data_IF_904511631771
#
_entry.id   IF_904511631771
#
_cell.length_a   1.000
_cell.length_b   1.000
_cell.length_c   1.000
_cell.angle_alpha   90.00
_cell.angle_beta   90.00
_cell.angle_gamma   90.00
#
_symmetry.space_group_name_H-M   'P 1'
#
loop_
_entity.id
_entity.type
_entity.pdbx_description
1 polymer ?
#
# COMPACT_ATOMS: atom_id res chain seq x y z
N UNK A 1 1.01 -13.81 -18.83
CA UNK A 1 1.48 -14.34 -17.85
C UNK A 1 2.73 -15.09 -18.07
N UNK A 2 4.23 -14.98 -17.16
CA UNK A 2 5.53 -15.44 -17.50
C UNK A 2 4.93 -16.79 -16.96
N UNK A 3 5.63 -17.93 -17.87
CA UNK A 3 6.45 -19.15 -17.05
C UNK A 3 7.25 -19.22 -16.06
N UNK A 4 6.58 -19.57 -15.05
CA UNK A 4 7.56 -19.92 -13.44
C UNK A 4 7.95 -20.95 -13.00
N UNK A 5 7.43 -22.14 -13.88
CA UNK A 5 7.11 -23.24 -13.47
C UNK A 5 8.74 -23.91 -12.43
N UNK A 6 9.45 -23.43 -13.78
CA UNK A 6 10.88 -23.77 -13.25
C UNK A 6 11.80 -23.21 -12.51
N UNK A 7 11.00 -22.03 -11.37
CA UNK A 7 11.66 -21.28 -10.46
C UNK A 7 11.39 -21.91 -9.13
N UNK A 8 12.56 -21.76 -8.45
CA UNK A 8 12.10 -22.23 -7.01
C UNK A 8 11.36 -21.56 -6.00
N UNK A 9 10.89 -21.92 -5.14
CA UNK A 9 9.79 -20.81 -4.40
C UNK A 9 11.13 -20.20 -3.06
N UNK A 10 11.09 -19.58 -2.68
CA UNK A 10 12.03 -18.52 -1.74
C UNK A 10 10.84 -17.61 -1.21
N UNK A 11 11.49 -17.20 0.38
CA UNK A 11 10.81 -15.97 0.63
C UNK A 11 11.28 -14.99 0.04
N UNK A 12 10.39 -13.61 -0.62
CA UNK A 12 9.67 -12.72 -1.09
C UNK A 12 9.53 -11.85 -0.20
N UNK A 13 10.01 -10.20 0.07
CA UNK A 13 9.66 -9.49 0.42
C UNK A 13 9.35 -8.27 -0.36
N UNK A 14 8.61 -7.45 -0.44
CA UNK A 14 8.44 -5.99 -0.76
C UNK A 14 7.86 -4.99 0.17
N UNK A 15 8.55 -3.75 -0.34
CA UNK A 15 7.59 -2.56 0.89
C UNK A 15 7.70 -1.67 -0.45
N UNK A 16 6.12 -1.03 -0.30
CA UNK A 16 5.63 0.26 -0.93
C UNK A 16 5.21 1.20 0.07
N UNK A 17 5.46 2.47 -0.64
CA UNK A 17 5.06 3.87 -0.06
C UNK A 17 3.18 4.51 -1.53
N UNK A 18 2.75 5.18 -0.57
CA UNK A 18 1.51 6.17 -1.11
C UNK A 18 2.23 7.25 -0.08
N UNK A 19 2.22 8.82 -0.73
CA UNK A 19 1.69 10.04 -0.09
C UNK A 19 0.29 10.09 -0.72
N UNK A 20 -0.48 10.55 0.94
CA UNK A 20 -1.87 11.09 0.63
C UNK A 20 -1.16 12.70 1.15
N UNK A 21 -1.33 13.51 0.17
CA UNK A 21 -1.51 15.20 0.39
C UNK A 21 -2.74 15.77 0.47
N UNK A 22 -2.60 16.15 1.84
CA UNK A 22 -4.17 16.55 2.43
C UNK A 22 -4.09 18.54 2.16
N UNK A 23 -5.44 19.16 1.89
CA UNK A 23 -4.94 20.64 1.38
C UNK A 23 -5.32 21.60 2.37
N UNK A 24 -5.54 21.01 3.61
CA UNK A 24 -5.21 22.16 5.12
C UNK A 24 -5.11 20.77 6.28
N UNK A 25 -4.32 21.94 7.24
CA UNK A 25 -4.51 20.80 8.89
C UNK A 25 -5.51 20.97 9.60
N UNK A 26 -6.84 21.62 9.11
CA UNK A 26 -7.82 20.75 9.64
C UNK A 26 -8.32 19.37 9.52
N UNK A 27 -7.96 19.13 8.33
CA UNK A 27 -7.91 17.74 8.06
C UNK A 27 -7.08 16.66 8.89
N UNK A 28 -5.91 17.04 8.75
CA UNK A 28 -4.65 16.86 9.59
C UNK A 28 -5.46 16.90 11.17
N UNK A 29 -5.96 17.57 11.47
CA UNK A 29 -6.21 17.62 13.39
C UNK A 29 -7.82 16.66 13.02
N UNK A 30 -8.84 16.78 12.66
CA UNK A 30 -10.09 15.95 12.13
C UNK A 30 -9.86 14.22 12.46
N UNK A 31 -8.50 14.22 11.83
CA UNK A 31 -7.87 12.58 11.23
C UNK A 31 -7.45 12.40 13.04
N UNK A 32 -6.64 13.31 13.53
CA UNK A 32 -5.49 13.00 14.98
C UNK A 32 -6.53 13.09 15.91
N UNK A 33 -7.72 13.56 15.91
CA UNK A 33 -8.75 13.84 16.69
C UNK A 33 -10.09 12.76 16.75
N UNK A 34 -9.85 11.50 15.65
CA UNK A 34 -11.25 10.90 15.08
C UNK A 34 -12.47 11.62 15.00
N UNK A 35 -12.33 12.51 14.52
CA UNK A 35 -13.94 13.42 14.05
C UNK A 35 -14.13 13.68 12.59
N UNK A 36 -13.59 12.77 11.71
CA UNK A 36 -14.00 12.93 10.14
C UNK A 36 -15.33 12.13 10.11
N UNK A 37 -16.53 12.48 9.33
CA UNK A 37 -17.75 12.27 9.82
C UNK A 37 -17.76 10.40 9.45
N UNK A 38 -16.71 9.70 8.38
CA UNK A 38 -16.82 8.37 7.99
C UNK A 38 -16.23 7.41 8.61
N UNK A 39 -15.62 7.92 10.58
CA UNK A 39 -15.09 7.27 10.85
C UNK A 39 -13.65 7.18 11.07
N UNK A 40 -12.62 6.11 11.76
CA UNK A 40 -11.73 6.03 11.57
C UNK A 40 -11.01 5.66 10.24
N UNK A 41 -10.05 6.67 10.13
CA UNK A 41 -9.31 6.92 8.74
C UNK A 41 -8.48 6.05 8.27
N UNK A 42 -7.58 5.61 9.89
CA UNK A 42 -6.48 4.51 9.55
C UNK A 42 -6.89 3.77 9.42
N UNK A 43 -8.06 2.89 10.12
CA UNK A 43 -8.63 1.50 10.61
C UNK A 43 -9.38 0.93 9.33
N UNK A 44 -9.96 1.75 8.72
CA UNK A 44 -10.45 1.29 7.56
C UNK A 44 -9.76 1.48 6.13
N UNK A 45 -8.62 2.34 6.28
CA UNK A 45 -8.27 2.21 4.78
C UNK A 45 -6.96 1.06 5.10
N UNK A 46 -6.32 0.43 6.40
CA UNK A 46 -6.01 -0.53 6.54
C UNK A 46 -6.71 -1.96 6.03
N UNK A 47 -7.99 -1.72 6.50
CA UNK A 47 -8.38 -3.08 5.84
C UNK A 47 -8.44 -3.01 4.67
N UNK A 48 -9.45 -1.98 4.04
CA UNK A 48 -9.26 -2.22 2.35
C UNK A 48 -7.87 -2.16 2.10
N UNK A 49 -6.74 -1.76 2.49
CA UNK A 49 -5.13 -2.28 2.14
C UNK A 49 -5.28 -3.53 2.18
N UNK A 50 -5.64 -4.47 3.25
CA UNK A 50 -5.60 -5.51 3.21
C UNK A 50 -6.09 -6.66 2.58
N UNK A 51 -7.16 -6.34 1.89
CA UNK A 51 -8.40 -6.58 1.12
C UNK A 51 -7.28 -6.20 -0.34
N UNK A 52 -7.49 -5.29 -0.84
CA UNK A 52 -6.37 -4.95 -1.77
C UNK A 52 -5.52 -5.69 -2.37
N UNK A 53 -4.38 -5.97 -1.11
CA UNK A 53 -3.23 -6.93 -1.62
C UNK A 53 -3.58 -7.97 -2.02
N UNK A 54 -4.53 -8.91 -1.75
CA UNK A 54 -5.19 -10.14 -1.59
C UNK A 54 -5.92 -10.17 -3.47
N UNK A 55 -6.65 -9.42 -3.52
CA UNK A 55 -7.14 -9.04 -4.70
C UNK A 55 -6.02 -8.23 -5.91
N UNK A 56 -4.77 -8.77 -5.93
CA UNK A 56 -3.78 -7.93 -7.19
C UNK A 56 -4.09 -8.82 -8.39
N UNK A 57 -4.30 -10.22 -7.70
CA UNK A 57 -4.31 -10.85 -9.45
C UNK A 57 -5.52 -10.74 -9.96
N UNK A 58 -6.42 -10.55 -9.26
CA UNK A 58 -7.91 -9.91 -9.90
C UNK A 58 -8.33 -9.14 -10.75
N UNK A 59 -7.05 -7.88 -10.32
CA UNK A 59 -7.28 -6.66 -10.78
C UNK A 59 -5.58 -6.89 -11.92
N UNK A 60 -5.02 -6.91 -11.97
CA UNK A 60 -3.62 -6.92 -12.94
C UNK A 60 -3.21 -8.12 -13.78
N UNK A 61 -3.89 -8.70 -15.18
CA UNK A 61 -4.32 -9.48 -15.48
C UNK A 61 -2.90 -10.70 -15.55
N UNK A 62 -1.66 -9.85 -15.83
CA UNK A 62 -0.29 -10.89 -16.00
C UNK A 62 -0.07 -11.11 -14.92
N UNK A 63 -0.82 -10.62 -13.61
CA UNK A 63 -0.10 -10.99 -12.22
C UNK A 63 -0.39 -12.57 -11.86
N UNK A 64 0.55 -13.47 -11.19
CA UNK A 64 0.42 -14.92 -11.06
C UNK A 64 -0.20 -14.38 -9.12
N UNK A 65 -1.28 -15.42 -9.36
CA UNK A 65 -2.28 -15.81 -7.94
C UNK A 65 -1.32 -16.43 -7.09
N UNK A 66 -1.14 -15.56 -6.04
CA UNK A 66 -0.14 -16.14 -4.94
C UNK A 66 -0.88 -15.70 -3.46
N UNK A 67 -0.03 -16.65 -2.55
CA UNK A 67 -0.60 -16.62 -0.85
C UNK A 67 0.33 -16.02 -0.36
N UNK A 68 -0.52 -14.62 0.05
CA UNK A 68 0.26 -13.34 1.11
C UNK A 68 -0.09 -14.26 2.18
N UNK A 69 1.09 -14.36 2.71
CA UNK A 69 1.73 -15.21 4.00
C UNK A 69 1.66 -13.61 5.43
N UNK A 70 1.95 -12.15 4.75
CA UNK A 70 2.06 -11.26 5.92
C UNK A 70 1.62 -10.26 4.98
N UNK A 71 0.92 -9.36 5.96
CA UNK A 71 0.87 -7.95 5.41
C UNK A 71 0.79 -6.54 6.23
N UNK A 72 1.75 -5.95 6.27
CA UNK A 72 1.83 -4.73 7.04
C UNK A 72 1.44 -3.47 6.67
N UNK A 73 0.80 -2.52 7.23
CA UNK A 73 0.34 -1.39 6.75
C UNK A 73 0.53 -0.34 8.07
N UNK A 74 1.35 0.58 7.87
CA UNK A 74 1.87 1.44 8.57
C UNK A 74 1.74 2.84 8.16
N UNK A 75 1.58 4.16 9.33
CA UNK A 75 1.46 5.44 8.42
C UNK A 75 2.38 6.25 9.39
N UNK A 76 2.81 7.07 8.86
CA UNK A 76 3.08 8.41 9.53
C UNK A 76 3.19 10.21 8.65
N UNK A 77 2.78 10.92 9.34
CA UNK A 77 2.09 12.20 9.43
C UNK A 77 3.40 13.19 9.57
N UNK A 78 3.14 13.77 8.44
CA UNK A 78 4.86 15.53 8.53
C UNK A 78 3.90 16.63 7.87
N UNK A 79 3.87 17.11 8.49
CA UNK A 79 2.73 18.40 8.03
C UNK A 79 1.50 18.00 7.20
N UNK A 80 0.93 18.38 6.13
CA UNK A 80 -0.05 18.00 5.00
C UNK A 80 0.19 16.97 4.74
N UNK A 81 1.45 16.39 4.65
CA UNK A 81 1.43 14.65 4.11
C UNK A 81 1.52 13.82 5.26
N UNK A 82 0.52 12.48 4.83
CA UNK A 82 0.50 11.61 4.87
C UNK A 82 0.89 10.24 4.19
N UNK A 83 2.36 9.45 4.77
CA UNK A 83 2.61 8.84 4.16
C UNK A 83 2.39 7.32 4.43
N UNK A 84 1.81 6.60 3.28
CA UNK A 84 1.48 5.36 3.65
C UNK A 84 2.77 4.27 3.21
N UNK A 85 3.00 3.53 4.32
CA UNK A 85 4.07 2.11 4.16
C UNK A 85 3.02 0.97 4.35
N UNK A 86 3.27 -0.27 2.84
CA UNK A 86 3.12 -1.38 3.07
C UNK A 86 4.31 -2.22 2.82
N UNK A 87 4.18 -3.20 3.66
CA UNK A 87 5.07 -4.53 3.75
C UNK A 87 4.31 -5.76 3.45
N UNK A 88 4.32 -6.18 2.27
CA UNK A 88 4.20 -7.63 2.01
C UNK A 88 5.29 -8.79 2.18
N UNK A 89 5.20 -9.59 2.70
CA UNK A 89 5.74 -11.34 2.22
C UNK A 89 5.24 -12.51 2.00
N UNK A 90 5.47 -13.01 1.35
CA UNK A 90 5.35 -14.76 0.86
C UNK A 90 6.69 -16.05 0.72
N UNK A 91 5.93 -16.71 0.51
CA UNK A 91 7.28 -17.51 0.52
C UNK A 91 6.44 -18.54 -0.93
N UNK A 92 7.53 -17.59 -2.65
CA UNK A 92 6.70 -18.21 -3.89
C UNK A 92 7.83 -18.07 -4.63
N UNK A 93 7.36 -18.16 -6.25
CA UNK A 93 8.14 -18.24 -7.43
C UNK A 93 8.41 -17.00 -7.68
N UNK A 94 7.77 -16.03 -7.51
CA UNK A 94 7.92 -14.43 -8.19
C UNK A 94 7.40 -13.47 -7.01
N UNK A 95 8.04 -12.72 -7.22
CA UNK A 95 7.71 -11.32 -6.37
C UNK A 95 6.64 -10.50 -6.11
N UNK A 96 6.44 -9.69 -4.91
CA UNK A 96 5.21 -8.92 -4.00
C UNK A 96 5.28 -7.57 -4.18
N UNK A 97 6.61 -6.90 -5.63
CA UNK A 97 6.00 -5.40 -5.85
C UNK A 97 4.95 -5.41 -5.83
N UNK A 98 4.03 -5.88 -6.66
CA UNK A 98 3.25 -5.49 -7.39
C UNK A 98 1.80 -5.34 -6.17
N UNK A 99 1.71 -6.43 -5.47
CA UNK A 99 0.82 -6.78 -4.10
C UNK A 99 1.17 -5.27 -2.93
N UNK A 100 2.31 -5.17 -3.22
CA UNK A 100 2.50 -4.07 -2.12
C UNK A 100 2.53 -2.78 -2.83
N UNK A 101 2.46 -2.16 -3.89
CA UNK A 101 2.42 -0.96 -4.31
C UNK A 101 0.80 -1.01 -4.70
N UNK A 102 -0.33 -1.98 -5.01
CA UNK A 102 -1.49 -2.20 -5.32
C UNK A 102 -2.13 -1.71 -3.95
N UNK A 103 -1.50 -2.43 -2.88
CA UNK A 103 -2.01 -2.18 -1.34
C UNK A 103 -2.22 -0.58 -1.16
N UNK A 104 -0.83 -0.22 -1.38
CA UNK A 104 -0.77 1.65 -1.23
C UNK A 104 -1.48 2.46 -2.03
N UNK A 105 -2.24 1.87 -3.46
CA UNK A 105 -2.96 2.56 -3.99
C UNK A 105 -4.24 3.02 -3.27
N UNK A 106 -4.66 1.37 -2.86
CA UNK A 106 -5.78 1.40 -2.12
C UNK A 106 -6.11 1.88 -1.02
N UNK A 107 -5.20 2.07 -0.39
CA UNK A 107 -5.43 2.76 1.00
C UNK A 107 -5.33 3.98 0.47
N UNK A 108 -3.91 4.56 -0.25
CA UNK A 108 -4.16 6.14 -0.56
C UNK A 108 -5.82 6.39 -1.42
N UNK A 109 -6.21 5.58 -1.58
CA UNK A 109 -7.67 5.63 -2.33
C UNK A 109 -8.77 5.66 -1.31
N UNK A 110 -8.99 5.20 -0.59
CA UNK A 110 -9.56 5.07 0.50
C UNK A 110 -9.80 5.61 1.53
N UNK A 111 -8.28 6.57 2.04
CA UNK A 111 -8.06 7.56 2.44
C UNK A 111 -8.89 9.00 1.90
N UNK A 112 -8.37 8.75 0.49
CA UNK A 112 -9.36 10.08 -0.52
C UNK A 112 -11.14 9.80 0.02
N UNK A 113 -11.29 8.72 -0.40
CA UNK A 113 -12.74 8.38 -0.18
C UNK A 113 -13.59 8.80 1.08
N UNK A 114 -12.90 8.44 1.98
CA UNK A 114 -13.04 8.93 3.58
C UNK A 114 -12.78 10.23 3.81
N UNK A 115 -12.06 10.94 3.07
CA UNK A 115 -11.31 12.29 3.44
C UNK A 115 -12.39 13.88 2.69
N UNK A 116 -12.78 13.30 1.45
CA UNK A 116 -13.29 14.01 0.44
C UNK A 116 -14.60 14.58 0.76
N UNK A 117 -15.29 14.45 2.11
CA UNK A 117 -16.54 15.49 2.60
C UNK A 117 -15.90 16.86 3.07
N UNK A 118 -14.97 16.73 3.87
CA UNK A 118 -14.13 17.72 4.52
C UNK A 118 -12.88 18.51 3.66
N UNK A 119 -12.48 17.62 2.72
CA UNK A 119 -11.77 18.29 1.89
C UNK A 119 -10.83 17.48 0.74
N UNK A 120 -11.47 18.68 -0.51
CA UNK A 120 -11.51 18.48 -1.81
C UNK A 120 -10.10 18.24 -2.43
N UNK A 121 -9.62 19.26 -2.20
CA UNK A 121 -7.76 19.43 -2.22
C UNK A 121 -7.07 18.10 -2.56
N UNK A 122 -7.30 16.96 -2.21
CA UNK A 122 -6.65 15.85 -1.54
C UNK A 122 -5.41 15.28 -2.87
N UNK A 123 -4.42 15.26 -3.08
CA UNK A 123 -3.55 14.64 -3.96
C UNK A 123 -3.23 13.24 -3.09
N UNK A 124 -3.40 11.84 -4.43
CA UNK A 124 -2.55 10.75 -3.98
C UNK A 124 -1.33 11.14 -5.03
N UNK A 125 -0.37 10.53 -5.05
CA UNK A 125 1.33 11.22 -5.13
C UNK A 125 2.14 9.78 -5.05
N UNK A 126 3.17 9.12 -5.54
CA UNK A 126 4.16 8.52 -5.35
C UNK A 126 3.95 7.52 -4.43
N UNK A 127 3.16 6.82 -5.43
CA UNK A 127 2.60 5.68 -5.45
C UNK A 127 4.40 4.56 -6.11
N UNK A 128 5.31 4.07 -5.01
CA UNK A 128 6.27 3.21 -5.65
C UNK A 128 6.71 2.21 -4.56
N UNK A 129 7.40 1.29 -5.21
CA UNK A 129 8.16 0.20 -4.91
C UNK A 129 9.30 1.21 -3.84
N UNK A 130 9.81 0.68 -3.08
CA UNK A 130 10.78 0.98 -1.84
C UNK A 130 12.45 -0.13 -2.23
N UNK A 131 11.41 -0.74 -1.71
CA UNK A 131 12.36 -1.92 -1.32
C UNK A 131 12.11 -3.33 -1.78
N UNK A 132 12.71 -4.45 -2.32
CA UNK A 132 12.18 -5.58 -2.56
C UNK A 132 13.38 -6.52 -2.46
N UNK A 133 13.14 -7.84 -1.50
CA UNK A 133 14.09 -8.95 -1.73
C UNK A 133 13.45 -10.17 -2.13
N UNK A 134 14.53 -11.08 -2.21
CA UNK A 134 14.25 -12.65 -2.69
C UNK A 134 14.05 -12.77 -4.23
N UNK A 135 14.69 -13.49 -4.77
CA UNK A 135 14.73 -13.93 -5.95
C UNK A 135 16.08 -13.79 -6.76
N UNK A 136 16.54 -13.36 -8.16
CA UNK A 136 17.29 -13.17 -8.76
C UNK A 136 17.71 -11.81 -8.19
N UNK A 137 16.61 -10.92 -8.02
CA UNK A 137 17.10 -9.60 -8.24
C UNK A 137 16.97 -8.55 -6.55
N UNK A 138 17.61 -8.02 -5.65
CA UNK A 138 17.06 -7.26 -4.80
C UNK A 138 16.84 -5.64 -5.25
N UNK A 139 15.96 -4.83 -4.30
CA UNK A 139 16.27 -3.81 -5.04
C UNK A 139 16.43 -3.15 -3.49
N UNK A 140 16.86 -1.83 -3.01
CA UNK A 140 16.87 -0.95 -1.92
C UNK A 140 17.69 -0.22 -2.15
N UNK A 141 17.44 1.32 -1.90
CA UNK A 141 18.34 2.31 -1.44
C UNK A 141 19.00 1.86 -0.37
N UNK A 142 20.81 2.08 -0.47
CA UNK A 142 21.70 2.53 0.48
C UNK A 142 21.12 3.89 0.92
N UNK A 143 20.38 3.87 2.11
CA UNK A 143 20.54 4.65 3.38
C UNK A 143 21.52 4.07 4.13
#
# INVERSE_FOLDING_TARGET
MVDITHKKATLRTAIAQAIVQVSSEDTILAIKNNTVPKGDVFAMSKAAGLLGVKKTADLLPDCHPLPIEYTDISYSIKGLQITVLITVKTIYKTGVEVEAMHGASIVALNMYDMLKPIDKGIEIQNIRLLRKTGGKSDIGTNE
#
